data_IF_558984959103
#
_entry.id   IF_558984959103
#
_cell.length_a   1.000
_cell.length_b   1.000
_cell.length_c   1.000
_cell.angle_alpha   90.00
_cell.angle_beta   90.00
_cell.angle_gamma   90.00
#
_symmetry.space_group_name_H-M   'P 1'
#
loop_
_entity.id
_entity.type
_entity.pdbx_description
1 polymer ?
#
# COMPACT_ATOMS: atom_id res chain seq x y z
N UNK A 1 7.85 -43.41 -3.75
CA UNK A 1 8.96 -42.32 -4.17
C UNK A 1 8.52 -41.08 -4.59
N UNK A 2 7.81 -40.44 -3.76
CA UNK A 2 8.19 -39.10 -2.46
C UNK A 2 8.10 -38.72 -1.76
N UNK A 3 8.63 -39.40 -0.33
CA UNK A 3 8.34 -39.02 0.86
C UNK A 3 9.40 -38.18 1.12
N UNK A 4 9.93 -36.95 0.67
CA UNK A 4 10.98 -36.20 0.92
C UNK A 4 10.75 -35.52 1.79
N UNK A 5 11.81 -35.54 3.39
CA UNK A 5 12.19 -34.48 4.02
C UNK A 5 12.03 -33.48 4.52
N UNK A 6 10.98 -33.52 5.45
CA UNK A 6 10.92 -33.07 7.00
C UNK A 6 11.95 -33.55 8.22
N UNK A 7 12.97 -32.98 8.22
CA UNK A 7 14.44 -33.26 8.80
C UNK A 7 14.05 -33.12 10.68
N UNK A 8 14.48 -34.10 11.41
CA UNK A 8 14.39 -34.45 12.60
C UNK A 8 15.18 -33.29 13.12
N UNK A 9 14.80 -31.90 13.83
CA UNK A 9 15.64 -31.33 14.97
C UNK A 9 14.69 -32.08 16.27
N UNK A 10 15.86 -32.55 16.97
CA UNK A 10 15.76 -33.04 18.26
C UNK A 10 15.33 -31.58 19.40
N UNK A 11 14.03 -31.78 19.34
CA UNK A 11 13.05 -30.85 20.39
C UNK A 11 11.34 -31.16 20.06
N UNK A 12 11.07 -32.00 19.11
CA UNK A 12 9.78 -31.80 18.31
C UNK A 12 8.43 -32.70 18.79
N UNK A 13 7.66 -31.80 19.82
CA UNK A 13 6.27 -32.66 20.30
C UNK A 13 5.94 -33.95 19.57
N UNK A 14 5.62 -34.91 20.11
CA UNK A 14 4.90 -35.86 19.20
C UNK A 14 4.06 -35.41 18.12
N UNK A 15 3.83 -35.62 17.06
CA UNK A 15 2.94 -35.13 16.06
C UNK A 15 1.54 -35.16 16.14
N UNK A 16 1.16 -36.79 16.72
CA UNK A 16 0.10 -36.40 17.60
C UNK A 16 -0.79 -35.47 18.66
N UNK A 17 0.20 -35.20 20.07
CA UNK A 17 0.18 -33.87 21.02
C UNK A 17 -0.12 -33.05 19.86
N UNK A 18 0.12 -32.21 18.86
CA UNK A 18 0.61 -31.18 18.19
C UNK A 18 -0.79 -31.38 17.63
N UNK A 19 -1.37 -32.39 17.01
CA UNK A 19 -2.78 -32.58 16.12
C UNK A 19 -4.15 -32.46 17.12
N UNK A 20 -3.58 -33.01 18.62
CA UNK A 20 -4.66 -32.39 19.58
C UNK A 20 -4.51 -31.44 19.84
N UNK A 21 -3.56 -30.32 19.91
CA UNK A 21 -3.86 -29.23 20.02
C UNK A 21 -4.65 -28.50 19.18
N UNK A 22 -3.96 -28.36 18.27
CA UNK A 22 -5.29 -28.16 16.97
C UNK A 22 -6.81 -28.01 17.06
N UNK A 23 -7.14 -29.30 17.00
CA UNK A 23 -8.40 -29.93 17.23
C UNK A 23 -9.06 -29.26 18.29
N UNK A 24 -8.52 -28.94 19.85
CA UNK A 24 -9.08 -28.04 20.37
C UNK A 24 -9.16 -27.20 20.40
N UNK A 25 -7.89 -25.79 19.79
CA UNK A 25 -7.96 -24.79 18.90
C UNK A 25 -9.35 -24.27 18.43
N UNK A 26 -9.66 -25.23 17.67
CA UNK A 26 -10.99 -25.19 16.46
C UNK A 26 -11.99 -25.23 17.11
N UNK A 27 -12.12 -26.45 18.17
CA UNK A 27 -13.38 -26.54 18.91
C UNK A 27 -13.92 -25.51 20.09
N UNK A 28 -12.73 -24.70 20.35
CA UNK A 28 -13.18 -23.50 21.46
C UNK A 28 -13.43 -22.46 20.90
N UNK A 29 -12.70 -22.10 19.73
CA UNK A 29 -13.44 -20.71 19.00
C UNK A 29 -14.52 -20.30 19.14
N UNK A 30 -15.48 -21.33 19.20
CA UNK A 30 -17.07 -20.71 19.20
C UNK A 30 -17.72 -20.56 20.32
N UNK A 31 -17.22 -20.78 21.52
CA UNK A 31 -17.47 -20.94 23.09
C UNK A 31 -17.87 -19.56 23.70
N UNK A 32 -18.71 -19.45 23.92
CA UNK A 32 -19.30 -18.04 24.94
C UNK A 32 -18.74 -18.20 26.30
N UNK A 33 -17.55 -17.83 26.58
CA UNK A 33 -17.18 -17.96 28.04
C UNK A 33 -17.54 -16.29 29.09
N UNK A 34 -18.53 -16.74 29.23
CA UNK A 34 -19.49 -15.60 30.29
C UNK A 34 -19.57 -15.87 32.00
N UNK A 35 -18.88 -15.13 32.59
CA UNK A 35 -19.19 -15.27 34.25
C UNK A 35 -17.66 -14.42 35.11
N UNK A 36 -17.42 -12.92 34.60
CA UNK A 36 -16.97 -12.52 35.67
C UNK A 36 -16.73 -11.15 34.58
N UNK A 37 -16.52 -10.29 35.73
CA UNK A 37 -16.35 -8.99 34.90
C UNK A 37 -14.96 -8.60 33.95
N UNK A 38 -15.33 -8.87 32.80
CA UNK A 38 -14.21 -9.08 32.08
C UNK A 38 -13.29 -8.09 31.64
N UNK A 39 -13.59 -6.78 31.97
CA UNK A 39 -12.91 -5.29 32.32
C UNK A 39 -11.50 -6.05 33.33
N UNK A 40 -11.63 -6.62 34.21
CA UNK A 40 -10.69 -7.13 35.11
C UNK A 40 -10.08 -7.76 35.22
N UNK A 41 -10.26 -9.10 34.39
CA UNK A 41 -9.56 -10.05 34.22
C UNK A 41 -8.72 -9.60 32.63
N UNK A 42 -9.34 -8.57 31.93
CA UNK A 42 -8.29 -8.34 30.77
C UNK A 42 -7.14 -7.29 30.82
N UNK A 43 -7.20 -6.14 32.50
CA UNK A 43 -6.36 -5.76 32.58
C UNK A 43 -5.12 -6.19 33.70
N UNK A 44 -5.58 -7.31 34.01
CA UNK A 44 -4.77 -7.87 34.81
C UNK A 44 -3.62 -9.26 34.70
N UNK A 45 -4.63 -9.77 33.37
CA UNK A 45 -3.98 -11.33 33.06
C UNK A 45 -4.05 -11.14 31.55
N UNK A 46 -4.17 -10.27 30.98
CA UNK A 46 -3.72 -9.98 29.75
C UNK A 46 -5.13 -10.70 28.22
N UNK A 47 -4.26 -10.53 27.17
CA UNK A 47 -5.57 -10.94 26.24
C UNK A 47 -5.80 -12.83 26.46
N UNK A 48 -7.00 -13.04 26.91
CA UNK A 48 -7.53 -14.45 26.85
C UNK A 48 -7.07 -15.27 25.52
N UNK A 49 -7.12 -14.36 23.87
CA UNK A 49 -6.16 -15.54 23.37
C UNK A 49 -4.84 -15.82 23.70
N UNK A 50 -4.24 -14.88 24.55
CA UNK A 50 -2.56 -15.45 24.90
C UNK A 50 -2.85 -15.27 26.27
N UNK A 51 -3.68 -16.02 27.01
CA UNK A 51 -3.62 -16.49 28.37
C UNK A 51 -3.09 -17.99 28.04
N UNK A 52 -2.48 -17.90 29.22
CA UNK A 52 -2.10 -19.68 29.97
C UNK A 52 -3.34 -19.90 30.22
N UNK A 53 -4.16 -19.82 30.84
CA UNK A 53 -5.74 -20.10 31.00
C UNK A 53 -6.31 -20.81 30.26
N UNK A 54 -6.50 -20.23 28.99
CA UNK A 54 -6.84 -20.40 27.75
C UNK A 54 -6.11 -21.51 27.52
N UNK A 55 -4.79 -22.14 27.44
CA UNK A 55 -4.25 -22.72 26.81
C UNK A 55 -4.67 -24.55 27.67
N UNK A 56 -4.51 -24.07 29.11
CA UNK A 56 -4.73 -24.77 30.47
C UNK A 56 -6.90 -25.70 29.75
N UNK A 57 -7.42 -24.54 29.51
CA UNK A 57 -8.76 -24.71 28.68
C UNK A 57 -8.78 -25.54 27.80
N UNK A 58 -7.92 -24.81 26.73
CA UNK A 58 -7.96 -26.06 25.48
C UNK A 58 -7.54 -27.50 25.86
N UNK A 59 -6.45 -27.87 26.64
CA UNK A 59 -6.04 -29.23 26.90
C UNK A 59 -7.04 -29.45 27.86
N UNK A 60 -7.65 -29.02 28.22
CA UNK A 60 -8.58 -29.83 29.35
C UNK A 60 -9.82 -30.58 28.58
N UNK A 61 -10.34 -29.48 27.80
CA UNK A 61 -11.27 -29.84 26.50
C UNK A 61 -10.99 -30.66 25.43
N UNK A 62 -9.73 -31.16 24.90
CA UNK A 62 -9.39 -31.77 24.18
C UNK A 62 -9.75 -33.55 24.88
N UNK A 63 -9.37 -33.56 26.09
CA UNK A 63 -9.53 -34.65 26.15
C UNK A 63 -10.87 -35.29 26.83
N UNK A 64 -11.80 -34.40 26.21
CA UNK A 64 -13.08 -34.66 27.18
C UNK A 64 -13.58 -35.54 25.90
N UNK A 65 -14.31 -36.98 26.72
CA UNK A 65 -15.23 -37.95 25.57
C UNK A 65 -16.21 -37.65 24.68
N UNK A 66 -16.06 -35.99 25.12
CA UNK A 66 -17.33 -36.02 23.68
C UNK A 66 -16.44 -35.06 22.54
N UNK A 67 -15.53 -34.57 22.61
CA UNK A 67 -14.46 -34.15 21.80
C UNK A 67 -14.07 -34.68 20.43
N UNK A 68 -14.08 -35.73 20.70
CA UNK A 68 -13.08 -36.96 19.77
C UNK A 68 -14.92 -37.32 19.18
N UNK A 69 -15.00 -36.62 17.69
CA UNK A 69 -15.75 -36.98 16.89
C UNK A 69 -14.96 -38.10 15.99
N UNK A 70 -15.62 -39.43 15.99
CA UNK A 70 -15.03 -40.44 14.66
C UNK A 70 -13.81 -40.11 13.87
N UNK A 71 -13.11 -39.43 13.77
CA UNK A 71 -11.85 -39.05 12.84
C UNK A 71 -10.80 -40.29 13.48
N UNK A 72 -10.79 -40.94 14.09
CA UNK A 72 -10.06 -42.37 14.66
C UNK A 72 -10.44 -43.44 15.36
N UNK A 73 -10.53 -44.48 14.57
CA UNK A 73 -11.24 -46.04 14.99
C UNK A 73 -10.47 -46.60 15.46
N UNK A 74 -10.88 -45.91 17.21
CA UNK A 74 -10.31 -46.64 18.25
C UNK A 74 -11.42 -47.04 19.50
N UNK A 75 -12.16 -48.27 18.80
CA UNK A 75 -13.41 -48.47 19.14
C UNK A 75 -12.95 -49.30 20.61
N UNK A 76 -12.29 -48.46 21.57
CA UNK A 76 -12.95 -49.16 23.52
C UNK A 76 -11.72 -48.44 23.94
N UNK A 77 -12.48 -47.51 24.63
CA UNK A 77 -11.60 -47.23 25.64
C UNK A 77 -11.88 -46.42 26.80
N UNK A 78 -12.09 -47.49 28.09
CA UNK A 78 -12.33 -46.96 29.24
C UNK A 78 -11.01 -45.91 29.66
N UNK A 79 -10.21 -45.81 29.21
CA UNK A 79 -9.02 -45.47 29.56
C UNK A 79 -8.08 -44.45 28.55
N UNK A 80 -8.82 -43.60 28.23
CA UNK A 80 -8.84 -42.48 26.55
C UNK A 80 -8.10 -41.46 27.23
N UNK A 81 -9.35 -40.98 28.62
CA UNK A 81 -9.41 -39.73 28.70
C UNK A 81 -7.90 -39.65 29.84
N UNK A 82 -7.80 -41.00 30.34
CA UNK A 82 -6.64 -40.81 31.48
C UNK A 82 -5.46 -40.94 30.54
N UNK A 83 -5.01 -41.44 29.36
CA UNK A 83 -4.07 -41.67 28.53
C UNK A 83 -3.90 -39.99 28.09
N UNK A 84 -4.72 -39.51 27.58
CA UNK A 84 -4.97 -38.27 26.94
C UNK A 84 -4.44 -37.37 27.60
N UNK A 85 -4.86 -37.23 29.17
CA UNK A 85 -4.07 -36.23 30.13
C UNK A 85 -3.18 -36.64 30.45
N UNK A 86 -2.65 -37.99 30.95
CA UNK A 86 -1.12 -38.69 30.99
C UNK A 86 0.07 -37.99 29.56
N UNK A 87 -0.30 -38.07 28.90
CA UNK A 87 0.37 -37.51 27.25
C UNK A 87 0.45 -36.11 27.35
N UNK A 88 -0.92 -35.28 27.52
CA UNK A 88 -0.64 -33.90 27.90
C UNK A 88 0.15 -33.24 28.68
N UNK A 89 -0.17 -34.24 30.46
CA UNK A 89 0.76 -33.82 31.17
C UNK A 89 2.42 -33.96 30.61
N UNK A 90 2.90 -35.00 30.03
CA UNK A 90 4.24 -35.37 29.92
C UNK A 90 4.78 -34.81 28.76
N UNK A 91 3.84 -33.72 27.86
CA UNK A 91 4.49 -32.53 26.98
C UNK A 91 4.02 -31.15 27.60
N UNK A 92 3.54 -31.00 28.38
CA UNK A 92 3.03 -29.85 28.40
C UNK A 92 4.33 -28.13 27.95
N UNK A 93 4.91 -28.61 28.48
CA UNK A 93 6.11 -27.77 28.41
C UNK A 93 6.33 -27.01 27.09
N UNK A 94 6.39 -28.22 26.02
CA UNK A 94 6.41 -28.23 24.34
C UNK A 94 5.17 -27.63 23.50
N UNK A 95 3.94 -28.21 24.44
CA UNK A 95 2.72 -27.56 24.10
C UNK A 95 2.82 -26.03 24.13
N UNK A 96 3.03 -25.78 25.44
CA UNK A 96 2.83 -24.37 25.80
C UNK A 96 3.91 -23.71 25.04
N UNK A 97 5.46 -23.89 24.96
CA UNK A 97 5.83 -23.20 23.97
C UNK A 97 5.61 -22.95 23.11
N UNK A 98 5.00 -24.06 22.23
CA UNK A 98 4.50 -23.92 20.79
C UNK A 98 3.41 -23.19 20.69
N UNK A 99 2.55 -23.36 21.84
CA UNK A 99 1.18 -22.23 22.53
C UNK A 99 1.71 -20.68 22.43
N UNK A 100 2.91 -20.58 22.61
CA UNK A 100 3.16 -19.40 22.94
C UNK A 100 3.81 -18.72 21.23
N UNK A 101 5.11 -19.30 21.37
CA UNK A 101 5.39 -18.79 20.04
C UNK A 101 4.66 -18.73 18.62
N UNK A 102 3.59 -19.50 18.56
CA UNK A 102 2.59 -19.82 17.22
C UNK A 102 1.49 -18.99 17.62
N UNK A 103 1.12 -17.64 18.16
CA UNK A 103 0.05 -17.35 18.31
C UNK A 103 -0.60 -16.55 17.62
N UNK A 104 0.50 -15.81 16.82
CA UNK A 104 0.04 -15.31 15.45
C UNK A 104 0.47 -16.06 14.22
N UNK A 105 1.34 -17.07 14.09
CA UNK A 105 0.88 -18.56 13.15
C UNK A 105 0.04 -19.17 13.32
N UNK A 106 -1.30 -18.50 13.66
CA UNK A 106 -2.20 -19.25 14.17
C UNK A 106 -2.79 -20.45 13.30
N UNK A 107 -3.47 -21.71 13.33
CA UNK A 107 -2.85 -22.80 11.66
C UNK A 107 -3.63 -21.82 10.49
N UNK A 108 -2.77 -22.14 9.54
CA UNK A 108 -3.08 -21.53 8.35
C UNK A 108 -4.84 -22.44 7.52
N UNK A 109 -5.94 -22.06 8.36
CA UNK A 109 -7.54 -22.59 8.54
C UNK A 109 -7.90 -21.17 7.90
N UNK A 110 -8.60 -21.57 6.95
CA UNK A 110 -9.49 -20.30 6.47
C UNK A 110 -10.77 -20.33 6.38
N UNK A 111 -10.59 -19.71 8.12
CA UNK A 111 -11.88 -18.94 8.70
C UNK A 111 -11.30 -17.86 8.75
N UNK A 112 -12.56 -16.64 7.85
CA UNK A 112 -12.15 -15.50 7.71
C UNK A 112 -11.40 -14.64 8.12
N UNK A 113 -10.22 -13.37 7.87
CA UNK A 113 -9.76 -12.97 8.39
C UNK A 113 -10.44 -11.71 9.36
N UNK A 114 -10.33 -11.26 10.13
CA UNK A 114 -11.26 -9.98 10.99
C UNK A 114 -11.42 -8.88 9.61
N UNK A 115 -12.78 -8.81 9.40
CA UNK A 115 -13.23 -7.72 8.36
C UNK A 115 -13.18 -8.31 7.14
N UNK A 116 -13.36 -9.56 6.72
CA UNK A 116 -12.84 -10.16 5.59
C UNK A 116 -10.88 -9.96 5.30
N UNK A 117 -10.19 -9.78 6.03
CA UNK A 117 -8.98 -9.17 5.27
C UNK A 117 -8.88 -7.94 4.37
N UNK A 118 -10.33 -7.42 4.74
CA UNK A 118 -10.48 -5.85 3.51
C UNK A 118 -10.64 -4.60 4.21
N UNK A 119 -10.12 -4.61 5.76
CA UNK A 119 -10.31 -3.53 6.87
C UNK A 119 -9.48 -4.19 8.17
N UNK A 120 -9.73 -3.06 9.16
CA UNK A 120 -9.17 -2.79 10.22
C UNK A 120 -10.52 -3.19 11.15
N UNK A 121 -10.08 -4.06 12.36
CA UNK A 121 -11.21 -4.47 13.27
C UNK A 121 -10.98 -4.05 14.50
N UNK A 122 -12.19 -3.14 15.24
CA UNK A 122 -11.98 -1.96 16.14
C UNK A 122 -11.86 -3.87 17.73
N UNK A 123 -10.97 -2.97 18.39
CA UNK A 123 -10.44 -4.44 19.40
C UNK A 123 -9.52 -6.02 18.99
N UNK A 124 -9.75 -6.13 17.77
CA UNK A 124 -8.98 -7.06 17.32
C UNK A 124 -9.66 -8.38 18.16
N UNK A 125 -10.55 -8.59 18.85
CA UNK A 125 -10.68 -9.90 19.35
C UNK A 125 -10.90 -9.55 20.78
N UNK A 126 -10.91 -8.64 21.61
CA UNK A 126 -10.47 -8.31 22.95
C UNK A 126 -12.26 -8.12 23.15
N UNK A 127 -12.53 -8.58 24.28
CA UNK A 127 -14.03 -8.08 25.00
C UNK A 127 -14.49 -6.98 25.18
N UNK A 128 -13.40 -5.93 25.02
CA UNK A 128 -13.97 -4.51 25.07
C UNK A 128 -14.18 -4.01 23.93
N UNK A 129 -13.84 -4.52 22.64
CA UNK A 129 -13.77 -4.33 21.42
C UNK A 129 -15.25 -4.07 20.78
N UNK A 130 -16.15 -3.30 19.95
CA UNK A 130 -17.11 -3.54 19.85
C UNK A 130 -17.23 -4.18 18.37
N UNK A 131 -16.16 -4.76 17.80
CA UNK A 131 -15.88 -5.54 16.80
C UNK A 131 -16.45 -4.61 15.59
N UNK A 132 -16.35 -3.39 15.46
CA UNK A 132 -16.76 -2.63 14.33
C UNK A 132 -15.90 -3.02 13.08
N UNK A 133 -16.04 -3.76 11.87
CA UNK A 133 -14.92 -2.72 11.38
C UNK A 133 -14.98 -1.62 10.16
N UNK A 134 -13.50 -0.83 10.12
CA UNK A 134 -13.34 0.06 9.35
C UNK A 134 -12.91 -0.59 8.17
N UNK A 135 -13.33 -0.61 7.07
CA UNK A 135 -13.09 -0.97 5.79
C UNK A 135 -12.08 -0.32 4.70
N UNK A 136 -11.03 -1.20 4.35
CA UNK A 136 -10.62 -0.51 3.35
C UNK A 136 -10.89 0.18 1.70
N UNK A 137 -10.12 1.12 1.31
CA UNK A 137 -10.68 1.57 -0.11
C UNK A 137 -11.24 0.15 -1.10
N UNK A 138 -12.46 0.91 -1.64
CA UNK A 138 -13.16 -0.32 -2.26
C UNK A 138 -14.05 -1.39 -1.64
N UNK A 139 -14.27 -1.60 -0.18
CA UNK A 139 -14.79 -2.48 0.76
C UNK A 139 -16.11 -1.52 1.14
N UNK A 140 -17.29 -2.18 1.80
CA UNK A 140 -18.21 -1.55 2.53
C UNK A 140 -18.80 -2.83 3.20
N UNK A 141 -19.51 -2.60 4.22
CA UNK A 141 -20.54 -3.31 5.13
C UNK A 141 -19.56 -3.66 5.82
N UNK A 142 -20.66 -4.60 7.30
CA UNK A 142 -20.10 -4.55 8.60
C UNK A 142 -19.17 -5.45 8.61
N UNK A 143 -18.76 -6.04 7.48
CA UNK A 143 -17.93 -7.01 7.65
C UNK A 143 -16.66 -6.96 6.24
N UNK A 144 -16.63 -6.03 5.72
CA UNK A 144 -16.37 -5.49 4.70
C UNK A 144 -16.18 -6.91 3.61
N UNK A 145 -17.35 -7.21 3.23
CA UNK A 145 -17.55 -8.81 2.88
C UNK A 145 -17.74 -8.54 1.17
N UNK A 146 -18.23 -6.81 1.11
CA UNK A 146 -18.97 -6.15 -0.35
C UNK A 146 -18.23 -5.25 -0.82
N UNK A 147 -17.86 -5.33 -2.55
CA UNK A 147 -17.62 -4.40 -2.80
C UNK A 147 -18.27 -2.92 -3.41
N UNK A 148 -17.43 -1.80 -2.80
CA UNK A 148 -17.96 -0.38 -2.89
C UNK A 148 -18.94 -0.62 -4.04
N UNK A 149 -19.82 1.23 -3.80
CA UNK A 149 -20.36 1.13 -5.38
C UNK A 149 -19.23 1.70 -6.53
N UNK A 150 -17.88 2.03 -6.41
CA UNK A 150 -17.60 2.10 -7.70
C UNK A 150 -16.62 1.02 -8.04
N UNK A 151 -16.89 0.10 -7.60
CA UNK A 151 -16.71 -0.92 -7.70
C UNK A 151 -16.90 -2.38 -8.18
N UNK A 152 -16.52 -3.26 -8.72
CA UNK A 152 -17.43 -4.74 -8.87
C UNK A 152 -16.39 -5.82 -8.02
N UNK A 153 -17.28 -7.25 -7.87
CA UNK A 153 -16.60 -8.23 -7.53
C UNK A 153 -16.23 -9.30 -9.08
N UNK A 154 -14.78 -9.85 -9.15
CA UNK A 154 -14.37 -10.17 -10.03
C UNK A 154 -14.21 -11.70 -9.73
N UNK A 155 -14.03 -12.00 -8.18
CA UNK A 155 -13.95 -13.37 -7.50
C UNK A 155 -14.57 -13.03 -6.11
N UNK A 156 -15.60 -14.30 -6.00
CA UNK A 156 -16.38 -14.27 -4.57
C UNK A 156 -16.01 -15.34 -3.63
N UNK A 157 -15.54 -15.85 -2.97
CA UNK A 157 -15.61 -16.83 -2.00
C UNK A 157 -15.99 -16.39 -0.85
N UNK A 158 -16.74 -17.84 -0.18
CA UNK A 158 -17.27 -18.03 1.53
C UNK A 158 -16.11 -16.84 2.73
N UNK A 159 -14.86 -16.69 2.15
CA UNK A 159 -13.38 -16.32 2.60
C UNK A 159 -13.11 -15.02 2.44
N UNK A 160 -12.97 -14.69 0.91
CA UNK A 160 -12.26 -13.67 0.39
C UNK A 160 -12.87 -13.41 -0.70
N UNK A 161 -12.98 -11.98 -1.07
CA UNK A 161 -13.48 -11.27 -1.98
C UNK A 161 -12.53 -10.52 -2.84
N UNK A 162 -12.60 -10.19 -4.19
CA UNK A 162 -11.50 -9.65 -5.12
C UNK A 162 -12.71 -8.68 -5.28
N UNK A 163 -12.60 -7.06 -5.32
CA UNK A 163 -13.06 -5.96 -5.66
C UNK A 163 -12.32 -4.90 -6.63
N UNK A 164 -12.65 -5.00 -7.83
CA UNK A 164 -11.54 -3.95 -8.71
C UNK A 164 -12.84 -3.36 -9.53
N UNK A 165 -12.39 -1.97 -9.94
CA UNK A 165 -12.44 -0.71 -10.08
C UNK A 165 -13.95 -0.69 -11.22
N UNK A 166 -15.05 0.21 -11.27
CA UNK A 166 -15.52 0.36 -12.16
C UNK A 166 -14.90 1.18 -13.20
N UNK A 167 -15.43 1.11 -14.26
CA UNK A 167 -15.46 2.40 -15.36
C UNK A 167 -15.57 3.97 -15.03
N UNK A 168 -14.66 4.81 -15.05
CA UNK A 168 -14.86 6.01 -14.58
C UNK A 168 -15.96 6.86 -14.78
N UNK A 169 -16.75 6.63 -16.08
CA UNK A 169 -17.57 7.13 -16.07
C UNK A 169 -19.44 6.75 -15.72
N UNK A 170 -18.77 5.54 -14.78
CA UNK A 170 -20.34 4.63 -14.67
C UNK A 170 -21.03 5.26 -12.93
N UNK A 171 -22.26 5.28 -13.15
CA UNK A 171 -22.94 6.09 -11.95
C UNK A 171 -23.83 4.45 -11.26
N UNK A 172 -24.23 4.39 -10.08
CA UNK A 172 -24.94 3.82 -9.21
C UNK A 172 -24.33 1.97 -9.97
N UNK A 173 -22.98 1.69 -9.63
CA UNK A 173 -22.42 0.81 -9.58
C UNK A 173 -22.01 0.17 -11.20
N UNK A 174 -21.61 -1.27 -11.00
CA UNK A 174 -20.89 -1.79 -12.57
C UNK A 174 -21.24 -3.50 -12.23
N UNK A 175 -20.58 -4.34 -13.36
CA UNK A 175 -20.76 -5.63 -13.70
C UNK A 175 -19.31 -5.70 -14.20
N UNK A 176 -18.44 -5.17 -14.27
CA UNK A 176 -17.27 -5.61 -15.15
C UNK A 176 -17.10 -3.89 -14.94
N UNK A 177 -15.06 -4.20 -15.55
CA UNK A 177 -14.48 -2.34 -15.83
C UNK A 177 -15.06 -2.33 -17.24
N UNK A 178 -15.78 -2.55 -17.81
CA UNK A 178 -15.80 -1.69 -19.37
C UNK A 178 -16.89 -0.65 -19.25
N UNK A 179 -16.68 -0.18 -20.08
CA UNK A 179 -18.20 1.06 -20.45
C UNK A 179 -19.42 0.53 -20.19
N UNK A 180 -19.23 -0.65 -21.15
CA UNK A 180 -20.58 -0.94 -21.27
C UNK A 180 -21.49 -2.07 -20.07
N UNK A 181 -20.42 -2.12 -19.20
CA UNK A 181 -20.60 -2.97 -17.59
C UNK A 181 -21.38 -1.96 -16.91
N UNK A 182 -21.54 -0.81 -17.15
CA UNK A 182 -22.36 0.39 -16.17
C UNK A 182 -23.80 0.05 -15.47
N UNK A 183 -24.35 0.19 -14.94
CA UNK A 183 -25.66 0.27 -14.17
C UNK A 183 -26.36 1.30 -15.37
N UNK A 184 -25.65 2.35 -15.02
CA UNK A 184 -25.89 3.63 -15.17
C UNK A 184 -24.87 4.35 -15.48
N UNK A 185 -24.96 5.95 -16.42
CA UNK A 185 -23.73 6.88 -16.77
C UNK A 185 -23.43 8.05 -15.73
N UNK A 186 -22.36 8.62 -15.50
CA UNK A 186 -22.36 9.35 -14.67
C UNK A 186 -22.93 10.73 -15.30
N UNK A 187 -23.02 12.28 -15.00
CA UNK A 187 -23.69 12.97 -15.60
C UNK A 187 -21.96 13.37 -16.55
N UNK A 188 -22.04 14.19 -17.28
CA UNK A 188 -21.00 14.32 -18.50
C UNK A 188 -20.67 13.39 -19.30
N UNK A 189 -21.44 11.62 -19.40
CA UNK A 189 -21.71 10.36 -20.11
C UNK A 189 -22.99 10.30 -20.81
N UNK A 190 -22.53 9.77 -21.94
CA UNK A 190 -24.11 9.12 -22.46
C UNK A 190 -23.88 7.69 -22.60
N UNK A 191 -25.18 6.91 -22.15
CA UNK A 191 -25.52 5.59 -22.54
C UNK A 191 -25.72 5.22 -24.00
N UNK A 192 -24.31 4.68 -24.73
CA UNK A 192 -24.12 4.33 -26.42
C UNK A 192 -24.26 2.34 -26.22
N UNK A 193 -25.32 2.24 -27.19
CA UNK A 193 -25.28 0.59 -27.39
C UNK A 193 -24.29 -0.55 -27.73
N UNK A 194 -23.03 0.02 -28.69
CA UNK A 194 -22.57 -0.01 -28.82
C UNK A 194 -20.95 0.00 -28.08
N UNK A 195 -21.00 0.88 -27.38
CA UNK A 195 -19.98 1.57 -26.60
C UNK A 195 -19.38 1.45 -25.30
N UNK A 196 -21.09 1.18 -24.32
CA UNK A 196 -21.54 1.91 -23.33
C UNK A 196 -21.40 3.00 -22.71
N UNK A 197 -21.04 3.57 -21.69
CA UNK A 197 -21.04 5.06 -21.40
C UNK A 197 -19.88 5.68 -22.14
N UNK A 198 -20.17 6.53 -22.71
CA UNK A 198 -19.56 7.11 -23.59
C UNK A 198 -19.48 8.78 -23.39
N UNK A 199 -18.32 9.18 -23.21
CA UNK A 199 -18.28 10.69 -22.55
C UNK A 199 -18.98 11.77 -23.66
N UNK A 200 -19.57 12.71 -23.58
CA UNK A 200 -20.22 13.51 -24.21
C UNK A 200 -19.12 14.68 -24.15
N UNK A 201 -18.56 14.77 -25.41
CA UNK A 201 -17.84 16.06 -26.18
C UNK A 201 -18.18 17.15 -26.47
N UNK A 202 -18.57 17.96 -25.29
CA UNK A 202 -19.66 19.31 -24.75
C UNK A 202 -18.79 20.29 -26.34
N UNK A 203 -17.64 20.19 -26.51
CA UNK A 203 -16.65 21.00 -27.26
C UNK A 203 -17.09 21.21 -28.74
N UNK A 204 -17.34 20.29 -29.19
CA UNK A 204 -18.20 19.92 -30.50
C UNK A 204 -19.56 21.13 -30.41
N UNK A 205 -19.89 21.72 -29.52
CA UNK A 205 -20.83 22.78 -29.61
C UNK A 205 -19.99 24.22 -29.78
N UNK A 206 -20.77 24.72 -30.34
CA UNK A 206 -20.17 26.08 -30.67
C UNK A 206 -20.32 27.06 -29.10
N UNK A 207 -19.72 28.09 -28.76
CA UNK A 207 -20.13 28.63 -27.55
C UNK A 207 -20.19 28.10 -26.05
N UNK A 208 -19.59 27.03 -25.64
CA UNK A 208 -19.25 26.61 -24.46
C UNK A 208 -18.51 27.55 -23.24
N UNK A 209 -17.51 28.34 -23.80
CA UNK A 209 -16.56 28.71 -23.17
C UNK A 209 -17.38 30.48 -23.35
N UNK A 210 -17.07 31.02 -22.09
CA UNK A 210 -17.61 32.32 -22.39
C UNK A 210 -17.22 33.47 -22.96
N UNK A 211 -16.03 33.30 -22.63
CA UNK A 211 -14.85 34.38 -23.56
C UNK A 211 -14.27 33.87 -24.86
N UNK A 212 -14.03 34.78 -25.92
CA UNK A 212 -13.69 34.50 -27.44
C UNK A 212 -11.98 34.23 -26.82
N UNK A 213 -11.53 34.43 -25.72
CA UNK A 213 -9.96 34.50 -25.41
C UNK A 213 -9.47 32.85 -24.87
N UNK A 214 -10.93 31.92 -24.42
CA UNK A 214 -10.75 31.08 -24.33
C UNK A 214 -11.20 29.38 -24.85
N UNK A 215 -10.10 28.06 -25.46
CA UNK A 215 -10.77 27.39 -25.86
C UNK A 215 -10.93 26.18 -25.00
N UNK A 216 -12.02 25.46 -25.42
CA UNK A 216 -12.58 24.45 -24.82
C UNK A 216 -11.66 23.11 -25.16
N UNK A 217 -11.53 22.75 -23.98
CA UNK A 217 -10.78 21.63 -24.03
C UNK A 217 -11.63 20.54 -23.39
N UNK A 218 -12.41 19.29 -23.68
CA UNK A 218 -13.00 17.94 -23.30
C UNK A 218 -12.42 17.66 -22.51
N UNK A 219 -13.00 16.83 -20.96
CA UNK A 219 -12.05 16.05 -20.20
C UNK A 219 -12.99 15.06 -19.67
N UNK A 220 -12.60 14.03 -19.70
CA UNK A 220 -13.35 12.44 -18.86
C UNK A 220 -14.66 13.35 -18.22
N UNK A 221 -16.06 13.48 -18.34
CA UNK A 221 -17.36 13.83 -17.65
C UNK A 221 -17.61 15.02 -17.50
N UNK A 222 -16.54 16.12 -18.15
CA UNK A 222 -17.03 17.50 -18.39
C UNK A 222 -15.83 18.31 -19.25
N UNK A 223 -16.04 19.81 -19.30
CA UNK A 223 -14.84 20.05 -20.03
C UNK A 223 -14.32 21.29 -19.29
N UNK A 224 -12.81 21.90 -19.49
CA UNK A 224 -12.65 23.08 -19.20
C UNK A 224 -12.11 23.69 -19.94
N UNK A 225 -12.42 25.36 -19.70
CA UNK A 225 -12.09 26.66 -20.80
C UNK A 225 -10.65 26.55 -20.62
N UNK A 226 -9.74 26.74 -21.35
CA UNK A 226 -8.44 26.89 -21.29
C UNK A 226 -8.29 28.32 -22.17
N UNK A 227 -7.29 29.41 -21.75
CA UNK A 227 -7.19 30.36 -22.35
C UNK A 227 -6.47 30.16 -23.80
N UNK A 228 -6.30 30.60 -24.71
CA UNK A 228 -5.56 30.68 -25.50
C UNK A 228 -4.15 31.06 -25.45
N UNK A 229 -3.38 30.36 -26.50
CA UNK A 229 -1.54 30.62 -26.36
C UNK A 229 -1.30 32.26 -26.42
N UNK A 230 -1.04 32.08 -25.33
CA UNK A 230 -0.14 33.90 -25.13
C UNK A 230 -1.09 34.82 -24.31
N UNK A 231 -2.41 33.84 -23.28
CA UNK A 231 -2.81 34.25 -22.49
C UNK A 231 -2.96 33.08 -21.73
N UNK A 232 -2.91 33.92 -20.25
CA UNK A 232 -3.04 33.45 -18.95
C UNK A 232 -4.24 33.75 -18.12
N UNK A 233 -4.66 33.00 -17.11
CA UNK A 233 -5.96 33.20 -16.56
C UNK A 233 -5.51 34.05 -15.15
N UNK A 234 -6.32 35.22 -15.03
CA UNK A 234 -5.69 36.52 -14.15
C UNK A 234 -6.71 35.79 -12.54
N UNK A 235 -6.38 36.24 -11.26
CA UNK A 235 -7.08 36.15 -10.17
C UNK A 235 -8.20 36.53 -10.35
N UNK A 236 -9.00 37.61 -11.00
CA UNK A 236 -9.99 37.71 -11.53
C UNK A 236 -10.94 36.88 -12.37
N UNK A 237 -10.28 35.82 -12.82
CA UNK A 237 -10.84 34.45 -13.49
C UNK A 237 -10.53 34.66 -15.46
N UNK A 238 -10.82 36.33 -15.51
CA UNK A 238 -10.43 36.32 -16.91
C UNK A 238 -9.11 36.07 -17.94
N UNK A 239 -8.93 35.95 -18.55
CA UNK A 239 -8.22 35.26 -19.89
C UNK A 239 -7.27 36.88 -20.45
N UNK A 240 -5.97 37.12 -19.57
CA UNK A 240 -5.56 38.00 -19.96
C UNK A 240 -3.88 37.94 -20.84
N UNK A 241 -3.23 38.84 -21.59
CA UNK A 241 -2.02 38.54 -22.33
C UNK A 241 -0.59 38.10 -21.26
N UNK A 242 -0.56 37.12 -21.77
CA UNK A 242 1.25 36.47 -20.67
C UNK A 242 1.94 37.53 -21.13
N UNK A 243 2.27 38.48 -20.34
CA UNK A 243 3.40 39.72 -20.31
C UNK A 243 4.38 39.32 -19.81
N UNK A 244 4.38 37.87 -19.28
CA UNK A 244 5.51 37.32 -18.58
C UNK A 244 6.62 36.45 -19.50
N UNK A 245 7.33 36.09 -20.70
CA UNK A 245 7.98 35.66 -21.11
C UNK A 245 8.63 34.78 -20.06
N UNK A 246 8.39 33.54 -19.79
CA UNK A 246 9.42 32.75 -18.76
C UNK A 246 10.10 32.61 -19.88
N UNK A 247 11.80 33.16 -18.96
CA UNK A 247 12.68 32.89 -20.03
C UNK A 247 13.15 31.17 -20.05
N UNK A 248 13.00 30.83 -21.60
CA UNK A 248 13.62 29.30 -21.21
C UNK A 248 14.85 29.08 -20.59
N UNK A 249 14.68 29.05 -18.92
CA UNK A 249 15.97 28.31 -18.51
C UNK A 249 15.82 26.77 -19.17
N UNK A 250 17.09 26.41 -20.18
CA UNK A 250 17.02 24.97 -20.58
C UNK A 250 17.33 24.08 -19.08
N UNK A 251 16.64 22.60 -19.40
CA UNK A 251 17.17 21.85 -18.56
C UNK A 251 17.84 21.53 -18.09
N UNK A 252 19.31 22.08 -18.65
CA UNK A 252 20.45 21.59 -18.41
C UNK A 252 21.21 23.00 -18.73
N UNK A 253 22.13 23.19 -17.69
CA UNK A 253 22.91 24.71 -17.83
C UNK A 253 23.88 24.40 -18.63
N UNK A 254 24.43 25.27 -19.60
CA UNK A 254 25.24 25.37 -20.59
C UNK A 254 26.46 24.86 -20.19
N UNK A 255 27.16 25.31 -19.15
CA UNK A 255 27.98 24.78 -18.81
C UNK A 255 28.06 22.88 -17.94
N UNK A 256 26.98 22.62 -17.08
CA UNK A 256 26.57 21.19 -17.39
C UNK A 256 26.79 20.34 -18.58
N UNK A 257 26.13 21.02 -19.47
CA UNK A 257 26.39 20.26 -20.87
C UNK A 257 27.43 19.99 -21.34
N UNK A 258 28.73 20.64 -21.29
CA UNK A 258 29.73 20.81 -21.65
C UNK A 258 30.75 19.75 -21.05
N UNK A 259 30.24 20.34 -19.44
CA UNK A 259 31.11 19.20 -18.59
C UNK A 259 30.52 17.62 -19.01
N UNK A 260 29.34 16.90 -19.77
CA UNK A 260 29.35 16.11 -19.69
C UNK A 260 29.77 15.05 -21.31
N UNK A 261 29.61 16.36 -21.99
CA UNK A 261 30.33 16.13 -23.36
C UNK A 261 32.17 15.88 -23.01
N UNK A 262 32.80 16.75 -21.99
CA UNK A 262 33.95 16.57 -21.71
C UNK A 262 34.28 15.43 -21.43
N UNK A 263 33.22 14.62 -19.79
CA UNK A 263 33.56 13.50 -19.37
C UNK A 263 33.39 12.24 -20.36
N UNK A 264 32.69 12.20 -20.85
CA UNK A 264 32.55 10.89 -22.24
C UNK A 264 33.62 10.90 -23.38
N UNK A 265 33.84 12.05 -23.49
CA UNK A 265 35.05 11.96 -24.15
C UNK A 265 36.41 11.62 -23.55
N UNK A 266 36.68 11.93 -22.60
CA UNK A 266 37.43 11.59 -21.90
C UNK A 266 37.73 9.84 -21.57
N UNK A 267 36.86 9.65 -21.00
CA UNK A 267 36.32 8.15 -20.78
C UNK A 267 36.63 7.42 -21.95
N UNK A 268 36.00 7.88 -23.75
CA UNK A 268 36.40 7.11 -24.60
C UNK A 268 37.93 7.29 -24.87
N UNK A 269 38.26 8.30 -25.11
CA UNK A 269 39.94 7.95 -24.67
C UNK A 269 40.56 7.20 -24.16
N UNK A 270 40.46 7.09 -22.96
CA UNK A 270 40.52 6.56 -21.77
C UNK A 270 40.94 4.44 -22.06
N UNK A 271 39.44 4.50 -22.52
CA UNK A 271 39.42 3.34 -22.94
C UNK A 271 39.94 2.97 -23.82
N UNK A 272 40.00 3.16 -25.28
CA UNK A 272 41.14 3.34 -26.35
C UNK A 272 42.55 2.89 -26.12
N UNK A 273 43.08 3.86 -25.27
CA UNK A 273 44.21 3.85 -24.49
C UNK A 273 44.43 2.72 -24.01
N UNK A 274 43.70 2.21 -22.88
CA UNK A 274 43.87 0.97 -22.21
C UNK A 274 43.78 -0.15 -23.24
N UNK A 275 42.85 -0.45 -24.36
CA UNK A 275 42.35 -1.38 -24.75
C UNK A 275 43.95 -1.59 -25.97
N UNK A 276 44.18 -0.48 -26.73
CA UNK A 276 45.54 -0.59 -27.62
C UNK A 276 46.48 -0.62 -27.31
N UNK A 277 47.19 -0.19 -26.49
CA UNK A 277 48.16 0.08 -25.53
C UNK A 277 48.08 -0.60 -24.25
N UNK A 278 48.67 -1.90 -24.00
CA UNK A 278 48.90 -3.06 -23.11
C UNK A 278 50.45 -2.52 -22.53
N UNK A 279 50.73 -1.21 -22.21
CA UNK A 279 52.28 -0.53 -21.29
C UNK A 279 51.69 -0.23 -20.00
N UNK A 280 52.32 -0.04 -19.33
CA UNK A 280 51.83 -0.06 -17.85
C UNK A 280 52.37 1.65 -17.66
N UNK A 281 53.11 2.07 -18.17
CA UNK A 281 53.65 3.44 -18.06
C UNK A 281 52.72 4.35 -18.66
N UNK A 282 51.65 4.18 -19.85
CA UNK A 282 50.80 4.98 -20.51
C UNK A 282 49.70 4.76 -19.96
N UNK A 283 49.12 3.93 -18.93
CA UNK A 283 48.60 3.27 -18.03
C UNK A 283 48.34 4.79 -17.04
N UNK A 284 49.63 4.67 -16.22
CA UNK A 284 49.66 5.54 -15.04
C UNK A 284 49.87 7.19 -15.33
N UNK A 285 50.44 7.53 -16.71
CA UNK A 285 50.49 8.49 -17.31
C UNK A 285 48.50 9.30 -17.68
N UNK A 286 47.77 8.29 -17.81
CA UNK A 286 46.51 8.50 -18.09
C UNK A 286 45.62 8.50 -16.97
N UNK A 287 46.00 7.48 -15.41
CA UNK A 287 45.63 7.37 -14.29
C UNK A 287 45.65 8.97 -13.36
N UNK A 288 47.26 9.64 -13.81
CA UNK A 288 47.56 10.73 -13.06
C UNK A 288 46.80 11.95 -14.01
N UNK A 289 46.43 12.18 -15.25
CA UNK A 289 46.20 12.85 -16.05
C UNK A 289 44.50 13.16 -15.11
N UNK A 290 44.07 11.83 -15.60
CA UNK A 290 41.96 11.67 -14.67
C UNK A 290 42.27 12.32 -13.16
N UNK A 291 43.32 12.08 -12.62
CA UNK A 291 43.33 12.62 -11.36
C UNK A 291 43.10 13.97 -10.58
N UNK A 292 44.30 14.45 -11.68
CA UNK A 292 44.45 16.17 -11.98
C UNK A 292 43.04 16.86 -12.55
N UNK A 293 42.42 16.21 -13.56
CA UNK A 293 40.98 16.89 -14.05
C UNK A 293 40.20 16.75 -12.94
N UNK A 294 39.90 15.53 -12.10
CA UNK A 294 38.90 15.84 -10.64
C UNK A 294 39.00 16.68 -10.08
N UNK A 295 40.41 16.88 -9.53
CA UNK A 295 40.98 17.54 -8.42
C UNK A 295 40.90 19.37 -9.31
N UNK A 296 41.37 19.76 -10.23
CA UNK A 296 40.06 21.05 -10.66
C UNK A 296 39.58 20.88 -10.90
N UNK A 297 38.62 19.98 -11.14
CA UNK A 297 37.05 20.01 -10.71
C UNK A 297 36.30 20.36 -9.33
N UNK A 298 36.94 19.87 -8.86
CA UNK A 298 36.42 19.52 -7.34
C UNK A 298 37.34 21.00 -6.85
N UNK A 299 38.35 21.69 -7.01
CA UNK A 299 38.39 23.12 -6.30
C UNK A 299 37.98 24.28 -7.21
N UNK A 300 37.41 24.19 -8.34
CA UNK A 300 36.89 25.70 -9.15
C UNK A 300 35.30 25.18 -8.80
N UNK A 301 34.92 23.70 -8.93
CA UNK A 301 33.44 23.42 -8.73
C UNK A 301 32.98 24.44 -7.68
N UNK A 302 34.20 24.36 -6.45
CA UNK A 302 33.57 24.11 -5.11
C UNK A 302 33.41 25.83 -4.26
N UNK A 303 34.88 26.47 -5.49
CA UNK A 303 35.03 27.77 -5.26
C UNK A 303 33.86 28.71 -5.94
N UNK A 304 33.60 28.51 -7.27
CA UNK A 304 32.51 28.98 -8.56
C UNK A 304 30.87 28.57 -7.83
N UNK A 305 30.65 27.46 -7.38
CA UNK A 305 29.16 27.49 -6.27
C UNK A 305 28.83 28.27 -5.34
N UNK A 306 30.19 28.58 -4.67
CA UNK A 306 29.90 29.62 -3.27
C UNK A 306 29.96 30.98 -3.74
N UNK A 307 29.93 31.26 -4.82
CA UNK A 307 30.46 32.78 -5.45
C UNK A 307 28.51 32.95 -6.06
N UNK A 308 28.41 32.23 -6.03
CA UNK A 308 26.63 31.96 -6.84
C UNK A 308 25.77 32.16 -6.17
N UNK A 309 25.77 31.65 -4.95
CA UNK A 309 25.19 31.16 -3.69
C UNK A 309 25.01 32.78 -2.82
N UNK A 310 25.70 33.37 -2.91
CA UNK A 310 26.23 35.04 -2.36
C UNK A 310 25.82 35.98 -3.39
N UNK A 311 24.90 35.74 -4.21
CA UNK A 311 24.31 36.70 -5.89
C UNK A 311 22.96 36.82 -5.93
N UNK A 312 22.38 35.48 -4.92
CA UNK A 312 21.35 34.98 -5.51
C UNK A 312 20.25 35.19 -3.83
N UNK A 313 20.70 36.44 -3.12
CA UNK A 313 19.38 37.09 -2.37
C UNK A 313 18.19 37.20 -3.11
N UNK A 314 17.16 37.12 -3.03
CA UNK A 314 15.42 37.65 -4.04
C UNK A 314 15.72 38.77 -3.12
N UNK A 315 16.04 39.98 -4.46
CA UNK A 315 14.92 41.31 -4.20
C UNK A 315 13.91 41.38 -4.53
N UNK A 316 13.08 40.48 -3.33
CA UNK A 316 11.39 40.88 -3.06
C UNK A 316 11.46 41.56 -1.84
N UNK A 317 11.51 43.01 -2.21
CA UNK A 317 11.49 44.05 -1.45
C UNK A 317 10.98 45.38 -2.16
N UNK A 318 10.10 45.17 -2.94
CA UNK A 318 10.08 46.16 -4.17
C UNK A 318 8.08 46.27 -4.16
N UNK A 319 7.37 45.48 -3.79
CA UNK A 319 5.87 45.23 -3.67
C UNK A 319 5.37 45.26 -2.66
N UNK A 320 5.62 45.75 -1.42
CA UNK A 320 5.24 45.77 0.16
C UNK A 320 5.17 47.16 0.24
N UNK A 321 5.61 48.63 -0.41
CA UNK A 321 5.68 49.37 -0.04
C UNK A 321 4.79 50.63 -0.36
N UNK A 322 4.10 50.15 -1.59
CA UNK A 322 2.55 50.83 -1.95
C UNK A 322 1.36 50.56 -1.05
N UNK A 323 1.39 49.16 -0.35
CA UNK A 323 0.26 49.10 -0.12
C UNK A 323 0.09 50.41 1.41
N UNK A 324 1.04 50.76 2.23
CA UNK A 324 1.34 51.50 3.10
C UNK A 324 1.09 52.83 3.37
N UNK A 325 0.43 53.42 1.75
CA UNK A 325 0.86 54.85 2.04
C UNK A 325 -0.85 55.16 1.75
N UNK A 326 -1.84 54.44 1.33
CA UNK A 326 -3.04 55.01 1.05
C UNK A 326 -4.23 54.39 1.78
N UNK A 327 -3.94 54.25 3.11
CA UNK A 327 -4.73 54.50 4.49
C UNK A 327 -4.42 55.51 5.51
N UNK A 328 -4.10 56.54 5.07
CA UNK A 328 -3.91 57.52 6.07
C UNK A 328 -4.88 59.31 5.39
N UNK A 329 -5.42 58.56 4.25
CA UNK A 329 -6.43 59.60 4.06
C UNK A 329 -7.66 59.68 3.56
N UNK A 330 -8.35 58.90 4.77
CA UNK A 330 -9.70 58.87 5.05
C UNK A 330 -10.37 59.04 5.96
#
# INVERSE_FOLDING_TARGET
MLLGQFAWTSSAASPLAILFLLLGLEKTEKLHFGGGNTDWEERKLGKFKTSETRFVEIMDYVCKKDSLIDTIGYSGIKDFQFKCHSLVESHEEMLERWFFDHQDDGPRWQSGKPCFGNGRCQGNGSRTGNGTCSCDAGFVGKMCSNCDSAYFAVMQNSTHIECDECFVGCSGGCVGASPKDCRACRIGYKMDPEVGCNDIDECVEAGKCPSATEKCVNTPGSFECQCIDGFKRSDAGECVVDVVAHPNVPWLQPAEKLRLISYSSLFLITVFVFTVHRSTSTVFLTVSTIFAALLIDYFFGNVFSKQLEANDEPKNTGEEKVQQQANDEL
#
